data_IF_835393920291
#
_entry.id   IF_835393920291
#
_cell.length_a   1.000
_cell.length_b   1.000
_cell.length_c   1.000
_cell.angle_alpha   90.00
_cell.angle_beta   90.00
_cell.angle_gamma   90.00
#
_symmetry.space_group_name_H-M   'P 1'
#
loop_
_entity.id
_entity.type
_entity.pdbx_description
1 polymer ?
#
# COMPACT_ATOMS: atom_id res chain seq x y z
N UNK A 1 15.20 -7.99 6.27
CA UNK A 1 15.30 -8.91 5.60
C UNK A 1 14.92 -10.40 6.47
N UNK A 2 14.58 -11.44 5.92
CA UNK A 2 13.92 -13.27 6.45
C UNK A 2 14.67 -13.93 5.85
N UNK A 3 16.51 -13.67 4.86
CA UNK A 3 16.46 -14.94 4.29
C UNK A 3 17.27 -15.71 4.89
N UNK A 4 18.06 -15.20 6.34
CA UNK A 4 18.69 -15.76 7.61
C UNK A 4 17.92 -16.93 8.32
N UNK A 5 16.50 -16.86 8.21
CA UNK A 5 15.36 -17.37 8.59
C UNK A 5 14.93 -18.54 7.69
N UNK A 6 15.55 -18.87 6.56
CA UNK A 6 15.18 -20.17 6.23
C UNK A 6 15.56 -21.54 6.52
N UNK A 7 15.04 -22.79 6.66
CA UNK A 7 15.26 -23.85 7.23
C UNK A 7 14.32 -24.80 6.58
N UNK A 8 14.82 -26.06 6.18
CA UNK A 8 13.78 -26.65 5.74
C UNK A 8 12.31 -27.44 6.93
N UNK A 9 12.89 -27.24 7.87
CA UNK A 9 11.88 -27.24 9.16
C UNK A 9 11.13 -26.28 9.26
N UNK A 10 10.03 -26.33 8.67
CA UNK A 10 8.70 -25.36 9.59
C UNK A 10 8.77 -24.48 10.43
N UNK A 11 8.96 -25.47 11.54
CA UNK A 11 8.94 -25.10 12.90
C UNK A 11 10.28 -24.07 13.47
N UNK A 12 10.74 -24.73 12.96
CA UNK A 12 12.58 -24.26 13.08
C UNK A 12 12.71 -22.37 12.23
N UNK A 13 11.97 -22.22 11.50
CA UNK A 13 12.21 -21.34 10.42
C UNK A 13 10.79 -20.23 11.30
N UNK A 14 10.04 -21.05 11.53
CA UNK A 14 8.63 -19.91 12.34
C UNK A 14 9.58 -19.68 13.69
N UNK A 15 10.27 -20.19 14.06
CA UNK A 15 10.96 -19.60 15.35
C UNK A 15 11.68 -18.81 15.05
N UNK A 16 12.97 -18.58 14.37
CA UNK A 16 13.79 -18.13 13.57
C UNK A 16 13.19 -16.60 13.48
N UNK A 17 12.12 -16.36 12.58
CA UNK A 17 11.12 -15.59 12.23
C UNK A 17 10.51 -14.50 13.34
N UNK A 18 10.06 -15.51 14.29
CA UNK A 18 9.48 -14.70 15.15
C UNK A 18 10.32 -13.84 16.28
N UNK A 19 11.85 -14.62 16.30
CA UNK A 19 12.49 -14.12 16.90
C UNK A 19 13.12 -12.93 16.62
N UNK A 20 13.43 -13.21 15.01
CA UNK A 20 13.93 -12.19 14.17
C UNK A 20 13.30 -10.30 14.28
N UNK A 21 12.14 -11.17 14.35
CA UNK A 21 11.06 -9.61 13.92
C UNK A 21 11.20 -9.02 15.07
N UNK A 22 10.33 -9.96 16.84
CA UNK A 22 10.36 -9.06 17.28
C UNK A 22 11.56 -8.41 18.40
N UNK A 23 13.00 -9.08 17.99
CA UNK A 23 13.93 -8.37 18.35
C UNK A 23 14.77 -7.43 17.53
N UNK A 24 14.08 -6.98 16.30
CA UNK A 24 14.67 -6.08 15.43
C UNK A 24 13.75 -5.17 15.47
N UNK A 25 12.45 -4.71 15.74
CA UNK A 25 11.77 -4.06 15.91
C UNK A 25 10.98 -3.84 17.21
N UNK A 26 11.87 -4.21 18.99
CA UNK A 26 10.81 -4.04 19.97
C UNK A 26 11.23 -2.65 20.05
N UNK A 27 11.93 -1.75 19.58
CA UNK A 27 11.84 -0.35 20.31
C UNK A 27 10.97 0.10 18.96
N UNK A 28 10.36 -0.40 18.31
CA UNK A 28 9.83 0.59 16.72
C UNK A 28 8.61 2.01 17.49
N UNK A 29 8.07 1.03 18.45
CA UNK A 29 6.40 1.44 18.64
C UNK A 29 7.10 2.73 19.75
N UNK A 30 7.82 2.28 20.69
CA UNK A 30 8.15 3.09 21.81
C UNK A 30 8.78 4.26 21.26
N UNK A 31 9.58 4.47 20.29
CA UNK A 31 10.74 5.54 19.38
C UNK A 31 9.86 6.28 18.57
N UNK A 32 8.79 5.72 17.79
CA UNK A 32 7.56 5.93 17.01
C UNK A 32 7.08 7.34 18.25
N UNK A 33 6.64 6.56 19.41
CA UNK A 33 5.95 7.79 20.34
C UNK A 33 7.08 8.92 21.19
N UNK A 34 8.10 8.91 21.47
CA UNK A 34 8.90 9.29 21.46
C UNK A 34 9.28 10.62 20.49
N UNK A 35 9.33 10.12 18.88
CA UNK A 35 9.30 11.22 18.27
C UNK A 35 8.59 11.80 18.36
N UNK A 36 6.87 11.66 17.91
CA UNK A 36 5.75 12.17 18.02
C UNK A 36 5.42 13.06 18.48
N UNK A 37 5.74 12.98 20.32
CA UNK A 37 6.02 13.73 21.70
C UNK A 37 6.74 14.91 21.53
N UNK A 38 8.08 14.23 20.84
CA UNK A 38 9.20 15.30 20.71
C UNK A 38 9.02 16.53 19.97
N UNK A 39 8.28 16.71 18.68
CA UNK A 39 8.20 17.41 17.30
C UNK A 39 6.96 17.95 17.64
N UNK A 40 5.45 16.57 18.59
CA UNK A 40 4.35 17.39 18.10
C UNK A 40 3.32 16.81 17.14
N UNK A 41 4.15 15.66 16.03
CA UNK A 41 3.84 15.62 15.29
C UNK A 41 3.11 13.81 15.04
N UNK A 42 1.49 13.67 14.88
CA UNK A 42 1.24 12.44 14.88
C UNK A 42 1.88 11.36 13.96
N UNK A 43 2.33 10.31 14.64
CA UNK A 43 2.80 9.13 13.72
C UNK A 43 1.44 8.04 14.17
N UNK A 44 0.55 8.34 13.01
CA UNK A 44 -0.60 7.05 13.36
C UNK A 44 -0.18 5.93 13.18
N UNK A 45 0.50 5.33 12.23
CA UNK A 45 0.49 3.96 12.16
C UNK A 45 2.41 3.82 12.82
N UNK A 46 2.57 2.37 12.84
CA UNK A 46 3.66 1.50 13.53
C UNK A 46 3.69 0.39 12.59
N UNK A 47 4.50 0.00 11.53
CA UNK A 47 4.22 -0.79 10.81
C UNK A 47 5.66 -1.63 10.37
N UNK A 48 5.41 -3.01 10.33
CA UNK A 48 6.72 -3.86 9.96
C UNK A 48 6.09 -4.76 8.58
N UNK A 49 7.77 -4.97 7.82
CA UNK A 49 7.25 -5.77 6.61
C UNK A 49 8.54 -6.58 6.51
N UNK A 50 7.86 -7.55 5.81
CA UNK A 50 9.20 -9.05 5.94
C UNK A 50 9.35 -9.23 4.27
N UNK A 51 10.18 -10.02 3.78
CA UNK A 51 10.64 -10.74 2.44
C UNK A 51 9.59 -11.35 2.29
N UNK A 52 9.01 -11.49 0.87
CA UNK A 52 8.08 -12.62 0.79
C UNK A 52 7.81 -13.59 1.06
N UNK A 53 7.04 -13.46 1.90
CA UNK A 53 7.04 -15.29 2.64
C UNK A 53 6.50 -16.41 1.70
N UNK A 54 6.25 -16.73 0.70
CA UNK A 54 6.46 -17.39 -0.12
C UNK A 54 8.11 -18.06 -0.74
N UNK A 55 8.97 -16.97 -0.92
CA UNK A 55 10.88 -17.14 -1.04
C UNK A 55 11.03 -17.79 0.33
N UNK A 56 10.51 -17.59 1.46
CA UNK A 56 11.07 -18.34 2.83
C UNK A 56 10.52 -19.58 2.96
N UNK A 57 9.07 -19.80 3.05
CA UNK A 57 8.19 -20.76 3.03
C UNK A 57 8.62 -21.86 2.02
N UNK A 58 8.74 -21.68 1.13
CA UNK A 58 9.14 -22.36 0.12
C UNK A 58 10.04 -23.28 0.07
N UNK A 59 10.76 -23.10 1.03
CA UNK A 59 11.66 -23.92 1.25
C UNK A 59 11.41 -25.11 2.26
N UNK A 60 10.64 -24.86 2.89
CA UNK A 60 9.88 -25.98 3.42
C UNK A 60 9.23 -26.95 2.19
N UNK A 61 8.58 -28.10 3.74
CA UNK A 61 7.84 -29.22 2.81
C UNK A 61 6.52 -29.33 3.11
N UNK A 62 6.09 -27.96 3.73
CA UNK A 62 4.46 -27.84 4.14
C UNK A 62 3.82 -27.41 2.78
N UNK A 63 2.21 -27.85 3.07
CA UNK A 63 1.50 -27.75 2.41
C UNK A 63 0.20 -26.31 2.33
N UNK A 64 0.48 -25.78 3.14
CA UNK A 64 -0.03 -24.29 4.22
C UNK A 64 0.79 -23.46 4.35
N UNK A 65 0.85 -22.53 4.34
CA UNK A 65 1.41 -21.70 4.86
C UNK A 65 0.79 -20.72 6.20
N UNK A 66 -0.33 -21.22 6.70
CA UNK A 66 -1.27 -20.12 7.42
C UNK A 66 -0.51 -20.25 8.79
N UNK A 67 0.15 -21.38 9.33
CA UNK A 67 0.72 -21.39 10.56
C UNK A 67 2.08 -20.27 10.79
N UNK A 68 2.46 -19.96 9.31
CA UNK A 68 3.56 -18.79 8.95
C UNK A 68 2.71 -17.39 9.57
N UNK A 69 1.76 -16.91 8.68
CA UNK A 69 0.67 -16.38 9.01
C UNK A 69 0.51 -16.00 10.69
N UNK A 70 -0.16 -16.75 11.36
CA UNK A 70 0.05 -17.10 12.78
C UNK A 70 1.00 -16.55 13.15
N UNK A 71 2.32 -17.02 13.01
CA UNK A 71 3.39 -16.09 13.65
C UNK A 71 4.08 -14.95 13.52
N UNK A 72 3.28 -14.67 12.56
CA UNK A 72 3.86 -13.29 11.71
C UNK A 72 2.41 -12.34 12.73
N UNK A 73 1.32 -12.63 12.94
CA UNK A 73 0.32 -12.35 13.60
C UNK A 73 0.81 -12.12 15.27
N UNK A 74 1.33 -13.10 15.77
CA UNK A 74 1.72 -12.83 16.83
C UNK A 74 2.81 -12.34 17.32
N UNK A 75 4.00 -11.55 16.50
CA UNK A 75 4.96 -11.29 16.55
C UNK A 75 4.36 -9.83 16.03
N UNK A 76 3.33 -9.38 15.35
CA UNK A 76 2.32 -7.78 15.68
C UNK A 76 2.37 -8.09 17.04
N UNK A 77 1.31 -8.60 17.59
CA UNK A 77 0.85 -8.73 18.65
C UNK A 77 1.63 -8.35 19.57
N UNK A 78 2.82 -8.95 19.38
CA UNK A 78 4.21 -9.11 20.54
C UNK A 78 4.79 -7.27 20.75
N UNK A 79 4.89 -6.55 19.70
CA UNK A 79 5.52 -5.76 19.30
C UNK A 79 4.51 -4.25 19.43
N UNK A 80 3.13 -4.92 19.17
CA UNK A 80 2.32 -3.55 19.52
C UNK A 80 2.46 -2.52 18.26
N UNK A 81 2.20 -3.24 16.83
CA UNK A 81 2.24 -2.72 15.74
C UNK A 81 1.11 -2.69 15.42
N UNK A 82 0.86 -1.82 14.25
CA UNK A 82 -0.62 -2.03 13.42
C UNK A 82 -0.95 -2.67 12.33
N UNK A 83 0.11 -3.53 11.75
CA UNK A 83 0.30 -4.39 10.55
C UNK A 83 1.47 -4.79 10.72
N UNK A 84 1.14 -5.94 9.81
CA UNK A 84 2.84 -6.78 9.27
C UNK A 84 2.09 -7.29 7.90
N UNK A 85 3.17 -6.76 6.51
CA UNK A 85 3.27 -6.82 5.87
C UNK A 85 4.53 -8.04 5.25
N UNK A 86 3.79 -8.43 4.05
CA UNK A 86 4.87 -9.76 3.17
C UNK A 86 4.07 -11.13 3.56
N UNK A 87 3.47 -11.46 3.89
CA UNK A 87 2.89 -12.58 3.44
C UNK A 87 2.31 -12.72 2.10
N UNK A 88 3.86 -11.99 1.28
CA UNK A 88 3.70 -12.08 -0.46
C UNK A 88 4.16 -13.08 -1.27
N UNK A 89 3.90 -12.99 -2.62
CA UNK A 89 4.29 -13.56 -3.82
C UNK A 89 4.78 -12.62 -4.92
N UNK A 90 5.32 -13.35 -5.46
CA UNK A 90 5.64 -12.64 -6.66
C UNK A 90 5.83 -13.47 -7.92
N UNK A 91 4.98 -13.29 -8.87
CA UNK A 91 4.86 -14.35 -9.46
C UNK A 91 4.41 -14.30 -10.87
N UNK A 92 5.38 -12.86 -11.64
CA UNK A 92 4.56 -12.14 -12.73
C UNK A 92 5.15 -12.85 -14.11
N UNK A 93 5.94 -13.66 -13.76
CA UNK A 93 6.89 -14.99 -14.58
C UNK A 93 6.43 -16.19 -14.76
N UNK A 94 5.59 -16.69 -13.76
CA UNK A 94 4.69 -18.23 -13.56
C UNK A 94 5.24 -18.23 -11.61
N UNK A 95 4.91 -19.44 -11.62
CA UNK A 95 4.56 -19.48 -10.17
C UNK A 95 5.27 -20.71 -10.16
N UNK A 96 6.16 -20.57 -8.92
CA UNK A 96 7.10 -21.59 -7.83
C UNK A 96 6.16 -22.72 -7.46
N UNK A 97 6.51 -23.71 -6.30
CA UNK A 97 5.50 -24.58 -6.08
C UNK A 97 5.39 -23.68 -4.20
N UNK A 98 6.06 -23.23 -3.75
CA UNK A 98 5.92 -22.04 -2.55
C UNK A 98 4.87 -21.22 -2.80
N UNK A 99 5.16 -20.71 -4.31
CA UNK A 99 4.53 -19.17 -4.39
C UNK A 99 2.75 -20.06 -4.47
N UNK A 100 2.06 -20.87 -5.39
CA UNK A 100 0.97 -21.15 -5.12
C UNK A 100 0.43 -21.64 -3.73
N UNK A 101 1.31 -22.43 -3.00
CA UNK A 101 1.22 -22.87 -1.60
C UNK A 101 0.66 -21.72 -1.28
N UNK A 102 1.24 -20.29 -0.89
CA UNK A 102 1.22 -19.40 -0.60
C UNK A 102 -0.40 -18.60 -0.75
N UNK A 103 -1.01 -18.48 -2.43
CA UNK A 103 -1.78 -17.88 -2.90
C UNK A 103 -3.11 -18.79 -2.23
N UNK A 104 -2.66 -20.36 -2.60
CA UNK A 104 -3.60 -21.03 -1.37
C UNK A 104 -3.81 -20.72 0.02
N UNK A 105 -2.94 -20.52 0.76
CA UNK A 105 -3.19 -19.95 2.00
C UNK A 105 -3.90 -18.83 2.62
N UNK A 106 -3.45 -18.07 1.55
CA UNK A 106 -3.73 -16.13 1.76
C UNK A 106 -5.57 -16.29 2.68
N UNK A 107 -6.68 -16.74 1.92
CA UNK A 107 -8.20 -17.04 2.47
C UNK A 107 -7.80 -17.24 3.53
N UNK A 108 -7.64 -18.60 4.15
CA UNK A 108 -7.52 -18.99 5.54
C UNK A 108 -6.34 -17.88 6.58
N UNK A 109 -5.31 -17.66 5.77
CA UNK A 109 -4.46 -16.46 6.71
C UNK A 109 -5.05 -15.38 7.22
N UNK A 110 -5.70 -14.29 6.36
CA UNK A 110 -6.28 -13.38 6.65
C UNK A 110 -7.51 -13.87 7.70
N UNK A 111 -7.96 -14.88 7.55
CA UNK A 111 -9.14 -14.89 7.66
C UNK A 111 -9.04 -14.95 9.93
N UNK A 112 -7.91 -16.00 9.84
CA UNK A 112 -7.29 -16.50 11.41
C UNK A 112 -6.18 -15.48 11.72
N UNK A 113 -5.90 -14.50 11.31
CA UNK A 113 -5.09 -13.55 11.63
C UNK A 113 -5.58 -12.09 11.74
N UNK A 114 -5.33 -11.23 12.03
CA UNK A 114 -5.90 -10.03 12.81
C UNK A 114 -5.43 -8.98 12.15
N UNK A 115 -3.63 -8.83 12.14
CA UNK A 115 -2.57 -7.82 11.70
C UNK A 115 -1.61 -8.13 10.55
N UNK A 116 -1.91 -9.51 10.16
CA UNK A 116 -1.28 -9.49 8.66
C UNK A 116 -1.99 -9.20 7.52
N UNK A 117 -1.02 -8.76 6.47
CA UNK A 117 -1.58 -8.05 5.51
C UNK A 117 -0.74 -9.15 4.01
N UNK A 118 -1.41 -9.24 3.07
CA UNK A 118 -1.07 -10.18 2.28
C UNK A 118 -1.25 -9.31 0.57
N UNK A 119 -0.08 -9.76 0.13
CA UNK A 119 -0.02 -9.12 -1.48
C UNK A 119 0.51 -10.19 -2.54
N UNK A 120 0.10 -10.07 -3.61
CA UNK A 120 0.24 -10.78 -4.91
C UNK A 120 0.50 -9.69 -5.79
N UNK A 121 2.22 -10.37 -6.53
CA UNK A 121 2.58 -9.48 -7.52
C UNK A 121 2.17 -10.34 -9.22
N UNK A 122 0.93 -9.78 -9.60
CA UNK A 122 0.95 -10.73 -10.84
C UNK A 122 1.48 -10.81 -12.21
N UNK A 123 1.87 -9.49 -12.34
CA UNK A 123 2.67 -8.78 -13.90
C UNK A 123 3.57 -7.30 -13.49
N UNK A 124 4.25 -7.49 -14.68
CA UNK A 124 5.48 -6.82 -14.67
C UNK A 124 5.64 -5.95 -16.18
N UNK A 125 5.97 -4.53 -16.47
CA UNK A 125 6.05 -3.83 -17.57
C UNK A 125 6.94 -4.99 -18.29
N UNK A 126 8.09 -5.74 -17.53
CA UNK A 126 9.30 -6.21 -18.52
C UNK A 126 8.36 -7.82 -18.96
N UNK A 127 7.50 -8.40 -18.18
CA UNK A 127 7.38 -9.76 -18.59
C UNK A 127 5.97 -10.08 -18.36
N UNK A 128 5.06 -9.03 -19.02
CA UNK A 128 3.57 -8.78 -19.36
C UNK A 128 3.41 -9.09 -17.75
N UNK A 129 1.37 -9.55 -18.21
CA UNK A 129 0.74 -10.19 -16.97
C UNK A 129 0.65 -12.02 -17.00
N UNK A 130 1.35 -12.42 -15.96
CA UNK A 130 0.83 -13.45 -15.70
C UNK A 130 -1.30 -14.48 -15.44
N UNK A 131 -1.85 -14.51 -16.67
CA UNK A 131 -3.06 -13.97 -16.19
C UNK A 131 -3.80 -15.50 -15.58
N UNK A 132 -3.15 -16.50 -15.01
CA UNK A 132 -3.22 -17.80 -14.17
C UNK A 132 -3.06 -17.21 -13.19
N UNK A 133 -2.45 -16.52 -12.64
CA UNK A 133 -2.14 -16.12 -11.19
C UNK A 133 -3.07 -15.13 -10.90
N UNK A 134 -3.50 -14.01 -12.21
CA UNK A 134 -4.70 -13.58 -12.16
C UNK A 134 -6.30 -13.64 -11.75
N UNK A 135 -6.26 -15.15 -12.47
CA UNK A 135 -7.47 -16.21 -12.24
C UNK A 135 -7.65 -16.16 -10.90
N UNK A 136 -6.17 -17.08 -9.97
CA UNK A 136 -6.42 -18.03 -9.15
C UNK A 136 -6.66 -16.84 -7.94
N UNK A 137 -5.82 -15.44 -8.13
CA UNK A 137 -6.17 -14.62 -7.29
C UNK A 137 -7.70 -13.97 -7.23
N UNK A 138 -8.88 -13.68 -8.09
CA UNK A 138 -10.10 -13.75 -8.55
C UNK A 138 -10.65 -14.93 -7.35
N UNK A 139 -10.04 -15.89 -7.29
CA UNK A 139 -10.83 -16.92 -6.50
C UNK A 139 -10.46 -17.09 -5.02
N UNK A 140 -8.90 -16.47 -5.10
CA UNK A 140 -8.41 -16.00 -3.32
C UNK A 140 -9.70 -14.95 -2.93
N UNK A 141 -9.56 -14.01 -3.75
CA UNK A 141 -10.46 -12.68 -3.46
C UNK A 141 -11.85 -13.39 -2.99
N UNK A 142 -12.53 -14.06 -3.52
CA UNK A 142 -14.03 -14.35 -3.09
C UNK A 142 -13.96 -15.14 -2.00
N UNK A 143 -13.26 -15.69 -2.20
CA UNK A 143 -13.01 -17.42 -0.57
C UNK A 143 -12.62 -16.41 0.40
N UNK A 144 -11.47 -15.51 0.08
CA UNK A 144 -11.41 -14.50 1.14
C UNK A 144 -12.46 -14.14 2.00
N UNK A 145 -13.33 -13.43 1.54
CA UNK A 145 -14.68 -12.37 1.41
C UNK A 145 -15.54 -13.79 2.22
N UNK A 146 -15.89 -14.58 2.03
CA UNK A 146 -16.55 -15.71 2.42
C UNK A 146 -15.99 -16.35 3.23
N UNK A 147 -14.89 -16.26 3.76
CA UNK A 147 -14.58 -17.20 5.24
C UNK A 147 -14.31 -15.72 6.71
N UNK A 148 -14.20 -14.65 6.05
CA UNK A 148 -14.49 -13.41 6.71
C UNK A 148 -15.99 -12.68 6.83
N UNK A 149 -16.64 -13.51 5.98
CA UNK A 149 -18.12 -13.11 6.27
C UNK A 149 -19.05 -12.49 7.28
N UNK A 150 -17.92 -12.84 8.61
CA UNK A 150 -19.03 -12.49 9.77
C UNK A 150 -17.98 -11.40 10.73
N UNK A 151 -16.86 -10.62 9.45
CA UNK A 151 -16.47 -9.46 9.75
C UNK A 151 -16.61 -8.66 8.81
N UNK A 152 -17.57 -8.84 8.24
CA UNK A 152 -18.23 -8.36 6.41
C UNK A 152 -17.28 -8.23 5.77
N UNK A 153 -16.07 -9.18 5.17
CA UNK A 153 -15.40 -9.63 4.50
C UNK A 153 -13.97 -9.08 4.78
N UNK A 154 -13.78 -8.48 6.00
CA UNK A 154 -12.50 -7.66 5.92
C UNK A 154 -11.28 -8.33 5.81
N UNK A 155 -11.36 -9.57 5.61
CA UNK A 155 -9.67 -9.64 4.87
C UNK A 155 -9.63 -9.61 3.98
N UNK A 156 -10.77 -9.45 2.93
CA UNK A 156 -10.38 -8.29 1.91
C UNK A 156 -9.54 -7.20 2.22
N UNK A 157 -9.76 -5.96 3.18
CA UNK A 157 -9.11 -5.26 2.77
C UNK A 157 -7.37 -5.02 3.52
N UNK A 158 -7.12 -6.56 3.78
CA UNK A 158 -5.94 -6.65 4.20
C UNK A 158 -5.14 -7.37 2.76
N UNK A 159 -5.64 -7.50 1.94
CA UNK A 159 -5.55 -8.16 0.59
C UNK A 159 -5.01 -6.86 -0.78
N UNK A 160 -4.05 -7.11 -1.52
CA UNK A 160 -3.95 -6.24 -2.95
C UNK A 160 -3.80 -6.76 -3.50
N UNK A 161 -3.64 -7.27 -5.10
CA UNK A 161 -3.33 -7.86 -6.15
C UNK A 161 -2.29 -6.30 -6.92
N UNK A 162 -0.85 -6.65 -7.01
CA UNK A 162 -0.05 -5.56 -7.63
C UNK A 162 0.38 -5.97 -9.38
N UNK A 163 0.39 -4.88 -9.87
CA UNK A 163 1.38 -4.98 -11.17
C UNK A 163 2.68 -3.79 -10.71
N UNK A 164 3.72 -4.15 -11.17
CA UNK A 164 5.04 -3.60 -11.11
C UNK A 164 5.33 -2.82 -9.48
N UNK A 165 4.41 -4.06 -8.50
CA UNK A 165 4.78 -3.90 -6.90
C UNK A 165 6.22 -3.15 -7.10
N UNK A 166 6.62 -2.40 -6.06
CA UNK A 166 7.88 -1.55 -5.86
C UNK A 166 7.81 -2.16 -3.99
N UNK A 167 9.59 -2.39 -4.31
CA UNK A 167 10.09 -3.71 -3.32
C UNK A 167 10.28 -2.93 -1.90
N UNK A 168 10.02 -1.81 -1.72
CA UNK A 168 10.46 -0.28 -0.48
C UNK A 168 8.95 -0.14 -0.13
N UNK A 169 7.75 -0.39 -0.10
CA UNK A 169 6.34 0.09 -0.22
C UNK A 169 6.20 0.42 1.05
N UNK A 170 6.30 1.45 2.25
CA UNK A 170 5.68 1.54 3.59
C UNK A 170 3.82 1.90 3.89
N UNK A 171 3.26 1.28 2.62
CA UNK A 171 1.97 1.62 2.55
C UNK A 171 1.38 -0.12 2.95
N UNK A 172 0.54 -0.62 3.71
CA UNK A 172 -0.50 -1.71 3.74
C UNK A 172 -1.77 -1.42 2.76
N UNK A 173 -2.35 -2.40 2.44
CA UNK A 173 -1.87 -3.87 2.55
C UNK A 173 -1.09 -4.20 2.03
N UNK A 174 -0.33 -3.43 1.09
CA UNK A 174 0.81 -4.07 -0.05
C UNK A 174 2.24 -4.35 0.27
N UNK A 175 2.76 -3.66 1.48
CA UNK A 175 4.34 -3.19 1.75
C UNK A 175 5.27 -4.76 1.88
N UNK A 176 5.80 -5.28 1.58
CA UNK A 176 7.02 -6.18 1.60
C UNK A 176 8.11 -5.93 1.61
N UNK A 177 9.37 -6.52 2.42
CA UNK A 177 10.42 -6.08 2.24
C UNK A 177 11.52 -6.66 1.20
N UNK A 178 11.62 -6.03 -0.15
CA UNK A 178 12.33 -6.34 -1.24
C UNK A 178 13.68 -7.59 -0.74
N UNK A 179 14.20 -8.06 -1.65
CA UNK A 179 15.12 -8.78 -1.67
C UNK A 179 16.56 -8.63 -1.52
N UNK A 180 16.34 -7.25 -2.98
CA UNK A 180 17.52 -6.32 -2.64
C UNK A 180 17.76 -5.36 -1.40
N UNK A 181 16.96 -4.87 -0.53
CA UNK A 181 17.02 -4.15 0.33
C UNK A 181 17.87 -4.55 1.75
N UNK A 182 18.23 -3.48 2.20
CA UNK A 182 19.10 -3.91 3.51
C UNK A 182 18.70 -4.84 4.37
N UNK A 183 19.48 -5.33 5.28
CA UNK A 183 19.22 -6.50 6.53
C UNK A 183 17.96 -6.14 7.55
N UNK A 184 18.02 -4.31 7.54
CA UNK A 184 17.32 -3.57 8.34
C UNK A 184 17.00 -2.45 7.95
N UNK A 185 15.75 -1.75 7.56
CA UNK A 185 15.59 -0.50 6.92
C UNK A 185 14.66 -0.03 8.10
N UNK A 186 14.16 1.88 7.94
CA UNK A 186 12.93 2.38 7.87
C UNK A 186 12.90 3.16 6.70
N UNK A 187 11.86 3.17 6.46
CA UNK A 187 11.30 3.25 5.28
C UNK A 187 9.77 4.54 6.13
N UNK A 188 9.15 5.68 5.27
CA UNK A 188 8.45 6.56 6.19
C UNK A 188 7.18 7.00 5.17
N UNK A 189 6.21 6.67 5.58
CA UNK A 189 5.29 7.10 4.27
C UNK A 189 4.69 8.92 5.36
N UNK A 190 4.28 9.64 4.56
CA UNK A 190 4.09 11.21 4.88
C UNK A 190 2.50 11.10 4.15
N UNK A 191 1.71 11.35 5.10
CA UNK A 191 0.18 11.85 4.30
C UNK A 191 0.09 13.78 4.92
N UNK A 192 -0.70 14.57 3.62
CA UNK A 192 -0.56 15.44 4.02
C UNK A 192 -1.75 16.37 2.78
N UNK A 193 -3.43 15.41 2.59
CA UNK A 193 -4.14 15.57 2.12
C UNK A 193 -4.62 17.29 2.38
N UNK A 194 -4.66 16.90 3.58
CA UNK A 194 -5.65 18.39 4.27
C UNK A 194 -4.77 19.39 4.18
N UNK A 195 -3.20 19.24 4.48
CA UNK A 195 -2.13 20.27 4.23
C UNK A 195 -2.15 20.89 3.14
N UNK A 196 -2.56 20.05 2.00
CA UNK A 196 -2.57 20.69 0.24
C UNK A 196 -3.50 21.18 0.25
N UNK A 197 -5.28 20.74 0.50
CA UNK A 197 -6.48 21.43 0.64
C UNK A 197 -6.05 22.77 1.03
N UNK A 198 -5.69 23.10 2.25
CA UNK A 198 -5.34 24.48 2.86
C UNK A 198 -4.51 25.17 2.21
N UNK A 199 -3.15 24.73 1.68
CA UNK A 199 -2.62 25.57 0.74
C UNK A 199 -3.50 25.91 -0.69
N UNK A 200 -3.98 25.95 -1.37
CA UNK A 200 -5.58 25.91 -2.70
C UNK A 200 -6.69 26.87 -2.08
N UNK A 201 -6.73 26.61 -0.76
CA UNK A 201 -7.57 27.84 -0.71
C UNK A 201 -7.34 29.34 -0.77
N UNK A 202 -5.67 29.33 -0.55
CA UNK A 202 -5.19 30.75 -0.29
C UNK A 202 -5.06 30.81 -2.29
N UNK A 203 -5.26 30.37 -3.24
CA UNK A 203 -4.68 30.71 -4.53
C UNK A 203 -6.09 30.36 -5.71
N UNK A 204 -7.20 30.49 -4.70
CA UNK A 204 -8.74 30.29 -5.77
C UNK A 204 -9.07 30.89 -6.72
N UNK A 205 -9.23 30.59 -7.71
CA UNK A 205 -9.25 31.70 -8.79
C UNK A 205 -8.05 32.00 -9.99
N UNK A 206 -6.99 31.85 -9.01
CA UNK A 206 -5.51 32.13 -9.93
C UNK A 206 -5.07 31.00 -11.22
N UNK A 207 -4.15 31.00 -11.95
CA UNK A 207 -3.97 30.39 -12.85
C UNK A 207 -3.27 28.38 -12.36
N UNK A 208 -3.53 28.02 -13.53
CA UNK A 208 -2.98 26.57 -13.10
C UNK A 208 -1.44 26.37 -12.53
N UNK A 209 -0.86 27.02 -13.67
CA UNK A 209 1.04 27.31 -12.99
C UNK A 209 0.71 27.95 -11.29
N UNK A 210 0.00 28.72 -10.61
CA UNK A 210 0.18 28.98 -9.63
C UNK A 210 0.03 27.31 -8.43
N UNK A 211 -1.31 27.07 -9.03
CA UNK A 211 -2.17 25.98 -8.21
C UNK A 211 -0.78 24.67 -8.17
N UNK A 212 -0.29 24.50 -9.24
CA UNK A 212 0.84 23.72 -9.45
C UNK A 212 1.75 23.50 -8.37
N UNK A 213 2.25 25.10 -8.44
CA UNK A 213 3.49 25.37 -7.78
C UNK A 213 3.37 25.36 -6.04
N UNK A 214 1.72 25.87 -5.93
CA UNK A 214 1.59 25.72 -4.65
C UNK A 214 1.48 24.56 -3.83
N UNK A 215 0.89 23.62 -4.70
CA UNK A 215 1.06 21.91 -4.55
C UNK A 215 2.42 21.35 -4.57
N UNK A 216 3.65 21.76 -5.39
CA UNK A 216 4.51 21.60 -5.31
C UNK A 216 5.43 21.95 -4.40
N UNK A 217 5.33 23.50 -3.96
CA UNK A 217 5.86 23.94 -2.39
C UNK A 217 5.47 23.04 -1.36
N UNK A 218 3.85 22.94 -1.22
CA UNK A 218 3.60 22.16 -0.21
C UNK A 218 4.16 20.60 0.05
N UNK A 219 3.85 20.02 -1.16
CA UNK A 219 4.18 18.61 -0.77
C UNK A 219 6.11 18.83 -0.73
N UNK A 220 7.24 19.62 -1.17
CA UNK A 220 8.47 19.70 -0.70
C UNK A 220 8.66 19.98 1.03
N UNK A 221 7.36 20.90 1.13
CA UNK A 221 7.60 21.15 3.28
C UNK A 221 7.41 20.04 3.65
N UNK A 222 6.63 19.24 2.91
CA UNK A 222 5.69 17.27 4.01
C UNK A 222 7.00 16.95 3.98
N UNK A 223 7.69 16.55 2.73
CA UNK A 223 8.49 15.92 2.53
C UNK A 223 9.62 15.92 3.53
N UNK A 224 10.30 17.37 3.68
CA UNK A 224 11.10 17.18 4.67
C UNK A 224 10.84 17.02 6.07
N UNK A 225 9.67 17.45 6.44
CA UNK A 225 9.26 16.97 7.85
C UNK A 225 9.40 15.48 8.00
N UNK A 226 9.05 15.04 6.62
CA UNK A 226 9.00 13.33 6.53
C UNK A 226 10.26 12.72 6.61
N UNK A 227 11.33 13.26 5.88
CA UNK A 227 12.79 13.11 6.17
C UNK A 227 13.34 13.32 7.32
N UNK A 228 12.80 14.60 8.25
CA UNK A 228 13.36 14.48 9.27
C UNK A 228 12.99 13.41 10.23
N UNK A 229 11.21 12.93 10.30
CA UNK A 229 10.85 11.86 11.00
C UNK A 229 11.98 10.57 11.06
N UNK A 230 12.30 10.60 9.25
CA UNK A 230 12.99 9.21 9.46
C UNK A 230 14.39 8.99 9.51
N UNK A 231 15.23 10.49 9.57
CA UNK A 231 16.57 10.41 10.33
C UNK A 231 16.64 10.74 11.43
N UNK A 232 15.61 11.09 12.40
CA UNK A 232 15.61 10.75 13.58
C UNK A 232 15.23 9.33 14.37
N UNK A 233 14.34 8.43 13.48
CA UNK A 233 13.84 7.50 13.81
C UNK A 233 15.12 6.35 13.72
N UNK A 234 15.77 6.05 12.38
CA UNK A 234 17.01 5.84 12.05
C UNK A 234 18.04 5.99 12.63
N UNK A 235 18.40 7.13 13.55
CA UNK A 235 19.14 7.27 14.28
C UNK A 235 18.79 6.59 16.00
N UNK A 236 18.27 6.58 16.42
CA UNK A 236 17.12 6.50 17.49
C UNK A 236 17.23 4.81 17.64
N UNK A 237 16.75 4.00 16.47
CA UNK A 237 16.56 2.71 16.44
C UNK A 237 18.19 2.48 15.71
N UNK A 238 18.89 2.96 15.52
CA UNK A 238 20.42 2.71 14.36
C UNK A 238 19.94 1.50 13.74
N UNK A 239 19.32 2.19 12.79
CA UNK A 239 18.81 1.18 11.47
C UNK A 239 18.82 2.09 10.17
N UNK A 240 19.39 1.72 9.13
CA UNK A 240 19.69 2.72 7.91
C UNK A 240 18.32 3.42 7.60
N UNK A 241 18.23 4.55 7.80
CA UNK A 241 16.70 5.40 6.97
C UNK A 241 16.32 4.81 5.13
N UNK A 242 15.72 4.28 4.95
CA UNK A 242 15.42 3.88 3.14
C UNK A 242 14.72 5.04 2.79
N UNK A 243 13.37 4.88 2.44
CA UNK A 243 12.90 6.11 1.67
C UNK A 243 11.80 6.30 2.52
N UNK A 244 11.47 8.15 2.06
CA UNK A 244 10.26 8.35 1.95
C UNK A 244 9.48 8.46 0.89
N UNK A 245 8.44 7.83 1.72
CA UNK A 245 6.75 7.68 0.30
C UNK A 245 6.42 9.34 0.37
N UNK A 246 5.70 9.64 -1.17
CA UNK A 246 4.98 11.26 -0.90
C UNK A 246 3.45 10.95 -1.01
N UNK A 247 3.11 9.55 -0.65
CA UNK A 247 1.61 9.35 -1.03
C UNK A 247 0.87 9.76 -0.31
N UNK A 248 -0.07 10.95 -0.99
CA UNK A 248 -1.17 11.48 -0.60
C UNK A 248 -2.41 10.57 -0.16
N UNK A 249 -2.49 10.06 1.21
CA UNK A 249 -3.20 9.08 1.67
C UNK A 249 -4.44 9.31 2.58
N UNK A 250 -5.73 9.66 2.14
CA UNK A 250 -6.41 10.10 2.84
C UNK A 250 -7.01 9.57 3.78
N UNK A 251 -7.83 10.15 5.14
CA UNK A 251 -8.87 9.40 6.02
C UNK A 251 -10.22 9.53 5.98
N UNK A 252 -10.26 8.89 6.82
CA UNK A 252 -12.55 9.45 6.76
C UNK A 252 -12.31 10.72 7.84
N UNK A 253 -11.39 11.60 7.75
CA UNK A 253 -11.60 12.44 8.72
C UNK A 253 -11.98 13.41 7.86
N UNK A 254 -12.80 14.54 8.35
CA UNK A 254 -13.38 15.58 7.56
C UNK A 254 -12.41 16.72 7.28
N UNK A 255 -11.61 16.93 6.10
CA UNK A 255 -11.05 18.18 5.50
C UNK A 255 -9.35 16.54 5.58
N UNK A 256 -9.07 15.57 5.35
CA UNK A 256 -8.10 14.34 4.40
C UNK A 256 -8.49 14.18 4.20
N UNK A 257 -9.21 14.72 2.62
CA UNK A 257 -9.68 14.11 1.13
C UNK A 257 -8.68 14.32 0.20
N UNK A 258 -8.57 13.64 -0.87
CA UNK A 258 -7.69 13.90 -2.14
C UNK A 258 -9.02 14.30 -2.60
N UNK A 259 -10.37 13.72 -2.81
CA UNK A 259 -11.72 14.48 -3.36
C UNK A 259 -11.68 15.60 -3.44
N UNK A 260 -11.72 16.35 -1.93
CA UNK A 260 -11.76 17.82 -2.05
C UNK A 260 -10.93 18.62 -2.44
N UNK A 261 -9.61 18.07 -2.79
CA UNK A 261 -8.17 18.60 -3.24
C UNK A 261 -8.98 18.94 -4.71
N UNK A 262 -9.01 18.21 -5.39
CA UNK A 262 -9.65 17.60 -7.02
C UNK A 262 -10.68 18.93 -6.93
N UNK A 263 -11.26 19.09 -5.63
CA UNK A 263 -12.56 19.92 -6.14
C UNK A 263 -12.06 21.36 -5.84
N UNK A 264 -11.15 21.51 -4.92
CA UNK A 264 -10.60 22.63 -4.71
C UNK A 264 -9.69 23.21 -5.61
N UNK A 265 -9.43 22.50 -6.80
CA UNK A 265 -8.50 22.80 -7.83
C UNK A 265 -9.61 23.40 -8.77
N UNK A 266 -11.03 22.98 -8.82
CA UNK A 266 -12.31 24.30 -9.46
C UNK A 266 -12.90 23.23 -10.02
N UNK A 267 -13.14 21.63 -9.65
CA UNK A 267 -14.03 20.48 -9.89
C UNK A 267 -15.57 21.20 -9.28
N UNK A 268 -16.39 20.58 -10.35
CA UNK A 268 -17.99 20.74 -9.13
C UNK A 268 -17.82 19.92 -8.04
N UNK A 269 -17.65 18.28 -8.46
CA UNK A 269 -17.34 17.27 -8.05
C UNK A 269 -16.61 16.44 -8.49
N UNK A 270 -15.70 15.40 -7.63
CA UNK A 270 -14.73 14.27 -7.98
C UNK A 270 -15.45 13.14 -8.98
N UNK A 271 -15.04 12.87 -10.20
CA UNK A 271 -15.60 12.33 -11.17
C UNK A 271 -16.17 12.69 -12.03
N UNK A 272 -16.16 14.03 -12.34
CA UNK A 272 -16.84 14.76 -13.50
C UNK A 272 -15.55 15.15 -14.15
N UNK A 273 -16.18 15.92 -15.75
CA UNK A 273 -14.81 16.01 -16.36
C UNK A 273 -14.15 16.98 -16.16
N UNK A 274 -12.72 16.85 -16.07
CA UNK A 274 -11.52 17.29 -15.72
C UNK A 274 -10.86 16.21 -14.37
N UNK A 275 -11.18 15.83 -13.74
CA UNK A 275 -10.92 15.10 -12.89
C UNK A 275 -9.50 14.24 -13.17
N UNK A 276 -9.52 13.66 -14.38
CA UNK A 276 -8.72 13.24 -14.47
C UNK A 276 -7.19 14.18 -15.04
N UNK A 277 -7.30 15.19 -15.44
CA UNK A 277 -6.07 15.94 -16.23
C UNK A 277 -6.06 16.91 -14.19
N UNK A 278 -6.78 17.21 -13.28
CA UNK A 278 -6.75 17.83 -12.12
C UNK A 278 -5.65 16.75 -11.55
N UNK A 279 -6.09 15.49 -11.31
CA UNK A 279 -5.71 14.46 -10.37
C UNK A 279 -3.95 14.59 -11.03
N UNK A 280 -3.92 14.42 -12.86
CA UNK A 280 -2.89 14.21 -13.40
C UNK A 280 -1.86 15.17 -12.92
N UNK A 281 -1.90 16.47 -12.77
CA UNK A 281 -1.47 17.77 -11.99
C UNK A 281 -1.03 17.87 -10.96
N UNK A 282 -2.15 17.18 -9.94
CA UNK A 282 -1.80 16.88 -8.27
C UNK A 282 -0.31 16.18 -8.35
N UNK A 283 -0.59 15.01 -9.25
CA UNK A 283 0.70 13.69 -8.69
C UNK A 283 1.98 14.06 -9.41
N UNK A 284 1.35 15.16 -10.54
CA UNK A 284 3.14 15.19 -11.19
C UNK A 284 3.83 16.61 -10.08
N UNK A 285 3.35 17.13 -10.05
CA UNK A 285 3.59 18.79 -8.32
C UNK A 285 3.77 17.89 -7.25
N UNK A 286 3.02 16.71 -6.71
CA UNK A 286 3.63 16.34 -5.49
C UNK A 286 4.83 15.38 -5.98
N UNK A 287 4.96 14.86 -6.53
CA UNK A 287 6.22 14.00 -7.11
C UNK A 287 7.10 15.20 -7.00
N UNK A 288 7.31 16.16 -8.17
CA UNK A 288 8.49 17.03 -8.42
C UNK A 288 8.68 17.74 -7.44
N UNK A 289 7.49 18.25 -6.61
CA UNK A 289 8.05 18.98 -5.21
C UNK A 289 8.89 17.96 -3.85
N UNK A 290 8.48 16.68 -3.57
CA UNK A 290 8.58 15.48 -2.69
C UNK A 290 10.18 15.34 -3.32
N UNK A 291 10.69 14.74 -4.88
CA UNK A 291 11.55 14.67 -5.51
C UNK A 291 13.16 16.09 -5.09
N UNK A 292 12.28 17.25 -5.39
CA UNK A 292 12.86 17.97 -5.01
C UNK A 292 13.18 18.13 -3.06
N UNK A 293 12.86 17.84 -2.16
CA UNK A 293 13.03 17.54 -0.84
C UNK A 293 13.84 16.78 -0.63
N UNK A 294 13.97 15.42 -1.09
CA UNK A 294 14.58 14.02 -0.80
C UNK A 294 15.25 13.60 -1.98
N UNK A 295 16.82 13.10 -1.31
CA UNK A 295 17.40 11.79 -2.46
C UNK A 295 16.86 10.66 -2.83
N UNK A 296 16.46 10.14 -1.78
CA UNK A 296 15.64 9.13 -1.12
C UNK A 296 14.05 9.32 -1.01
N UNK A 297 13.59 9.34 -2.39
CA UNK A 297 11.94 9.30 -2.42
C UNK A 297 12.10 8.08 -3.24
N UNK A 298 10.82 7.29 -2.65
CA UNK A 298 10.38 5.62 -3.17
C UNK A 298 9.45 5.40 -2.76
N UNK A 299 8.87 4.28 -3.19
CA UNK A 299 7.81 3.55 -2.90
C UNK A 299 6.76 4.00 -3.87
N UNK A 300 5.60 4.33 -3.73
CA UNK A 300 4.32 4.32 -4.78
C UNK A 300 4.59 5.95 -5.20
N UNK A 301 5.00 6.77 -4.42
CA UNK A 301 4.36 8.06 -4.33
C UNK A 301 3.76 8.74 -5.56
N UNK A 302 2.14 9.00 -5.00
CA UNK A 302 0.84 9.23 -5.39
C UNK A 302 -0.16 9.44 -4.94
N UNK A 303 -0.94 10.18 -5.51
CA UNK A 303 -2.07 10.27 -4.53
C UNK A 303 -2.94 9.20 -4.59
N UNK A 304 -3.49 8.16 -3.27
CA UNK A 304 -4.30 7.63 -2.88
C UNK A 304 -5.43 7.15 -3.39
N UNK A 305 -6.56 6.72 -4.29
CA UNK A 305 -8.11 6.86 -3.72
C UNK A 305 -8.80 5.91 -3.70
N UNK A 306 -8.90 5.32 -2.12
CA UNK A 306 -8.86 5.00 -1.35
C UNK A 306 -10.70 4.78 -1.56
N UNK A 307 -11.70 4.43 -2.18
CA UNK A 307 -13.16 4.82 -2.37
C UNK A 307 -13.81 4.64 -1.08
N UNK A 308 -14.01 3.76 -0.46
CA UNK A 308 -14.64 3.26 0.58
C UNK A 308 -13.76 4.58 1.98
N UNK A 309 -12.52 5.14 1.93
CA UNK A 309 -11.63 5.73 3.16
C UNK A 309 -11.96 7.37 2.65
N UNK A 310 -12.06 7.35 1.54
CA UNK A 310 -12.03 8.93 1.58
C UNK A 310 -13.61 9.57 1.23
N UNK A 311 -14.04 10.48 2.49
CA UNK A 311 -15.38 10.87 2.07
C UNK A 311 -16.26 11.83 0.85
N UNK A 312 -15.21 12.44 0.63
CA UNK A 312 -15.61 13.00 -0.81
C UNK A 312 -15.79 12.14 -1.75
N UNK A 313 -15.16 10.88 -1.92
CA UNK A 313 -15.15 9.63 -3.09
C UNK A 313 -16.42 9.24 -2.65
N UNK A 314 -16.53 9.13 -1.49
CA UNK A 314 -18.10 8.39 -1.40
C UNK A 314 -19.54 8.97 -1.68
N UNK A 315 -19.12 10.14 -1.84
CA UNK A 315 -20.28 11.46 -1.61
C UNK A 315 -20.60 11.15 -3.37
N UNK A 316 -19.12 11.44 -4.11
CA UNK A 316 -18.89 11.10 -5.67
C UNK A 316 -19.83 9.82 -6.38
N UNK A 317 -19.71 8.78 -5.23
CA UNK A 317 -20.05 7.56 -5.88
C UNK A 317 -21.52 7.31 -5.74
N UNK A 318 -21.93 7.67 -4.52
CA UNK A 318 -23.56 7.94 -3.94
C UNK A 318 -24.40 8.97 -4.69
N UNK A 319 -24.20 9.99 -5.46
CA UNK A 319 -24.59 10.90 -6.13
C UNK A 319 -24.32 10.60 -7.84
N UNK A 320 -23.98 9.65 -8.43
CA UNK A 320 -23.10 8.77 -9.55
C UNK A 320 -22.15 9.32 -10.39
N UNK A 321 -21.71 10.69 -9.64
CA UNK A 321 -20.43 11.16 -10.52
C UNK A 321 -19.10 10.56 -10.37
N UNK A 322 -19.13 9.66 -9.75
CA UNK A 322 -17.70 8.72 -9.83
C UNK A 322 -18.39 7.17 -9.93
N UNK A 323 -17.70 6.66 -10.99
CA UNK A 323 -17.88 5.20 -11.42
C UNK A 323 -16.51 4.32 -11.49
N UNK A 324 -17.13 3.00 -12.06
CA UNK A 324 -15.51 2.44 -12.17
C UNK A 324 -14.79 2.32 -13.17
N UNK A 325 -15.30 2.64 -14.71
CA UNK A 325 -15.07 2.95 -15.49
C UNK A 325 -14.06 4.64 -15.24
N UNK A 326 -14.89 5.18 -14.53
CA UNK A 326 -13.93 6.68 -14.16
C UNK A 326 -12.60 6.59 -13.33
N UNK A 327 -12.95 5.25 -12.52
CA UNK A 327 -11.69 5.43 -11.48
C UNK A 327 -10.49 4.23 -12.28
N UNK A 328 -10.92 3.59 -13.02
CA UNK A 328 -9.73 3.03 -14.42
C UNK A 328 -9.49 4.12 -15.36
N UNK A 329 -9.94 5.12 -15.55
CA UNK A 329 -9.96 6.20 -16.23
C UNK A 329 -8.44 7.55 -15.23
N UNK A 330 -8.72 7.19 -14.34
CA UNK A 330 -8.00 7.82 -12.94
C UNK A 330 -6.49 7.27 -12.61
N UNK A 331 -6.61 5.31 -12.49
CA UNK A 331 -5.50 4.74 -12.32
C UNK A 331 -4.59 5.57 -13.77
N UNK A 332 -5.12 5.65 -14.70
CA UNK A 332 -3.99 5.84 -15.69
C UNK A 332 -2.90 6.71 -15.33
N UNK A 333 -3.63 7.64 -14.55
CA UNK A 333 -2.67 8.63 -13.96
C UNK A 333 -1.99 8.96 -12.47
N UNK A 334 -2.55 7.82 -12.03
CA UNK A 334 -2.30 7.45 -10.29
C UNK A 334 -1.64 6.51 -10.28
N UNK A 335 -0.93 6.05 -8.95
CA UNK A 335 0.10 5.16 -9.21
C UNK A 335 -0.53 3.96 -8.04
N UNK A 336 -1.88 3.84 -7.91
CA UNK A 336 -2.48 3.16 -6.60
C UNK A 336 -3.22 2.02 -7.29
N UNK A 337 -4.15 2.65 -8.89
CA UNK A 337 -5.16 1.25 -9.17
C UNK A 337 -6.50 1.64 -8.35
N UNK A 338 -7.01 0.01 -8.47
CA UNK A 338 -8.60 0.24 -7.89
C UNK A 338 -8.24 -0.23 -6.09
N UNK A 339 -8.44 1.00 -5.66
CA UNK A 339 -8.24 0.92 -4.16
C UNK A 339 -9.21 0.99 -3.09
N UNK A 340 -10.01 0.13 -1.91
CA UNK A 340 -11.01 -0.18 -1.29
C UNK A 340 -12.14 0.34 -1.89
N UNK A 341 -12.30 -0.78 -2.82
CA UNK A 341 -13.47 -0.74 -3.72
C UNK A 341 -14.43 -1.56 -3.02
N UNK A 342 -15.71 -1.37 -2.89
CA UNK A 342 -16.54 -2.61 -2.57
C UNK A 342 -17.14 -2.79 -4.38
N UNK A 343 -17.60 -4.36 -4.28
CA UNK A 343 -18.20 -4.82 -5.08
C UNK A 343 -19.21 -5.71 -4.40
N UNK A 344 -20.60 -6.01 -5.69
CA UNK A 344 -21.51 -7.03 -5.26
C UNK A 344 -20.93 -8.59 -4.54
N UNK A 345 -21.37 -8.86 -3.66
CA UNK A 345 -20.40 -10.08 -2.79
C UNK A 345 -20.63 -11.98 -4.03
N UNK A 346 -22.16 -11.39 -4.73
CA UNK A 346 -22.33 -12.07 -5.96
C UNK A 346 -21.56 -12.29 -7.59
N UNK A 347 -20.68 -11.04 -7.46
CA UNK A 347 -20.15 -10.87 -8.87
C UNK A 347 -19.09 -11.60 -9.24
N UNK A 348 -18.82 -12.70 -10.24
CA UNK A 348 -18.38 -13.96 -10.36
C UNK A 348 -17.35 -13.33 -10.52
N UNK A 349 -16.31 -14.24 -10.37
CA UNK A 349 -14.63 -14.52 -10.44
C UNK A 349 -14.13 -14.49 -11.51
N UNK A 350 -14.70 -14.59 -12.62
CA UNK A 350 -14.01 -14.43 -14.20
C UNK A 350 -14.20 -12.42 -14.44
N UNK A 351 -15.57 -11.79 -13.46
CA UNK A 351 -15.18 -10.48 -13.72
C UNK A 351 -14.18 -9.96 -12.08
N UNK A 352 -14.03 -10.24 -11.54
CA UNK A 352 -12.87 -9.82 -10.26
C UNK A 352 -11.57 -9.59 -11.53
N UNK A 353 -11.56 -11.27 -11.87
CA UNK A 353 -9.94 -11.40 -12.60
C UNK A 353 -10.19 -10.63 -13.38
N UNK A 354 -11.42 -9.98 -14.89
CA UNK A 354 -11.20 -9.17 -15.68
C UNK A 354 -10.67 -7.77 -14.94
N UNK A 355 -11.42 -7.37 -13.81
CA UNK A 355 -10.76 -6.00 -13.06
C UNK A 355 -9.67 -6.21 -12.79
N UNK A 356 -8.73 -6.88 -12.00
CA UNK A 356 -7.65 -6.84 -11.92
C UNK A 356 -6.71 -7.07 -13.33
N UNK A 357 -7.12 -7.40 -14.42
CA UNK A 357 -6.86 -7.61 -15.77
C UNK A 357 -6.24 -6.79 -16.48
N UNK A 358 -7.40 -5.27 -16.15
CA UNK A 358 -7.23 -4.21 -16.64
C UNK A 358 -6.85 -3.40 -15.71
N UNK A 359 -6.59 -3.27 -14.47
CA UNK A 359 -5.86 -2.72 -13.85
C UNK A 359 -4.44 -3.00 -14.14
N UNK A 360 -4.19 -4.69 -13.93
CA UNK A 360 -2.87 -4.95 -14.54
C UNK A 360 -2.23 -4.04 -15.85
N UNK A 361 -2.87 -4.51 -16.67
CA UNK A 361 -2.58 -4.01 -17.82
C UNK A 361 -2.49 -2.35 -18.24
N UNK A 362 -3.39 -1.61 -17.51
CA UNK A 362 -2.63 -0.37 -16.91
C UNK A 362 -1.88 0.04 -16.91
N UNK A 363 -1.20 -0.67 -15.74
CA UNK A 363 0.24 -0.84 -14.80
C UNK A 363 1.62 -1.15 -15.92
N UNK A 364 1.20 -2.08 -16.39
CA UNK A 364 1.88 -3.32 -17.33
C UNK A 364 2.39 -2.10 -18.37
N UNK A 365 1.58 -1.27 -19.02
CA UNK A 365 1.62 -1.06 -20.36
C UNK A 365 2.57 0.63 -20.33
N UNK A 366 1.84 1.44 -19.24
CA UNK A 366 2.61 2.84 -18.68
C UNK A 366 3.37 2.75 -17.83
N UNK A 367 4.28 1.65 -17.61
CA UNK A 367 5.71 1.46 -16.62
C UNK A 367 5.44 2.11 -14.95
N UNK A 368 3.99 1.80 -14.75
CA UNK A 368 3.49 2.33 -13.39
C UNK A 368 3.15 1.19 -12.67
N UNK A 369 3.43 1.24 -11.12
CA UNK A 369 2.79 0.23 -10.18
C UNK A 369 0.40 0.97 -10.45
N UNK A 370 0.07 -0.94 -10.05
CA UNK A 370 -1.15 -0.61 -9.99
C UNK A 370 -1.08 -1.81 -8.78
N UNK A 371 -2.52 -1.41 -7.48
CA UNK A 371 -2.77 -2.19 -6.74
C UNK A 371 -4.08 -2.77 -7.12
#
# INVERSE_FOLDING_TARGET
SLLDCIDPDGNKARTKIYDKITKSAERLVEVGRQIETEFGIPIVNKRVSITPMSIIAGATDETSYVEFARTLDRAAETLGIDFLGGFSALVQKGCTKGDKILIQSIPEALAVTKKVCASVNVGCTKSGINMNAVRDMAEVIKRTAELTKDAKGFGCAKLVVFANAVEDNPFMAGAFHGVGEAERIINVGVSGPGVVKRALEKVRGESFDVVAETIKQTAFKVTRMGELVANEASKRLNVPFGIVDLSLAPTPAVGDSVAEILEEIGLEQVGTHGTIAALAMLNDAVKKGGVMACSHVGGLSGAFIPVSEDAGMIDAVNSGCLNLEKLEGMTCVCSVGLDMIAIPGDTPTSTIAGMIADEAAIGVINNKTTA
#
